data_IF_998619271519
#
_entry.id   IF_998619271519
#
_cell.length_a   1.000
_cell.length_b   1.000
_cell.length_c   1.000
_cell.angle_alpha   90.00
_cell.angle_beta   90.00
_cell.angle_gamma   90.00
#
_symmetry.space_group_name_H-M   'P 1'
#
loop_
_entity.id
_entity.type
_entity.pdbx_description
1 polymer ?
#
# COMPACT_ATOMS: atom_id res chain seq x y z
N UNK A 1 -11.14 -26.57 -13.42
CA UNK A 1 -11.78 -25.19 -12.75
C UNK A 1 -12.05 -24.30 -13.77
N UNK A 2 -12.96 -24.06 -14.28
CA UNK A 2 -12.94 -23.14 -15.79
C UNK A 2 -13.88 -21.43 -14.64
N UNK A 3 -13.27 -20.45 -15.19
CA UNK A 3 -13.73 -19.42 -14.82
C UNK A 3 -15.10 -19.58 -15.66
N UNK A 4 -15.99 -18.96 -14.85
CA UNK A 4 -17.72 -18.79 -15.62
C UNK A 4 -18.24 -17.12 -15.85
N UNK A 5 -17.70 -16.47 -14.24
CA UNK A 5 -18.43 -15.11 -14.28
C UNK A 5 -17.24 -14.51 -13.78
N UNK A 6 -17.34 -13.03 -14.16
CA UNK A 6 -16.80 -12.18 -13.25
C UNK A 6 -17.48 -10.84 -13.05
N UNK A 7 -17.97 -10.69 -11.69
CA UNK A 7 -18.91 -10.27 -11.01
C UNK A 7 -17.82 -9.03 -10.41
N UNK A 8 -19.29 -7.44 -10.31
CA UNK A 8 -18.41 -6.21 -9.45
C UNK A 8 -19.61 -5.58 -9.01
N UNK A 9 -19.39 -5.47 -7.49
CA UNK A 9 -20.13 -4.68 -6.07
C UNK A 9 -19.83 -3.85 -5.36
N UNK A 10 -19.96 -2.08 -6.56
CA UNK A 10 -19.29 -1.22 -5.42
C UNK A 10 -19.78 -1.09 -4.08
N UNK A 11 -18.87 -0.67 -3.13
CA UNK A 11 -19.56 0.05 -1.98
C UNK A 11 -18.77 1.45 -1.41
N UNK A 12 -19.61 1.78 -0.74
CA UNK A 12 -19.07 2.95 0.05
C UNK A 12 -18.84 2.99 1.41
N UNK A 13 -17.81 2.48 2.26
CA UNK A 13 -17.27 2.71 3.62
C UNK A 13 -17.06 4.01 4.80
N UNK A 14 -17.59 4.50 5.19
CA UNK A 14 -17.20 5.59 5.87
C UNK A 14 -15.73 5.46 6.94
N UNK A 15 -15.21 6.26 6.95
CA UNK A 15 -14.24 6.50 8.09
C UNK A 15 -14.41 6.72 9.17
N UNK A 16 -13.93 6.35 10.58
CA UNK A 16 -14.22 6.85 11.86
C UNK A 16 -13.91 8.41 11.81
N UNK A 17 -12.78 8.31 11.99
CA UNK A 17 -12.50 10.19 11.38
C UNK A 17 -11.97 10.42 10.29
N UNK A 18 -12.04 12.01 9.71
CA UNK A 18 -11.51 12.12 8.19
C UNK A 18 -9.79 11.91 8.45
N UNK A 19 -9.39 10.73 7.34
CA UNK A 19 -8.28 10.72 6.90
C UNK A 19 -7.38 12.06 6.44
N UNK A 20 -6.70 13.28 6.43
CA UNK A 20 -6.09 14.11 6.13
C UNK A 20 -4.04 13.76 5.74
N UNK A 21 -4.43 13.90 4.34
CA UNK A 21 -2.89 14.61 3.94
C UNK A 21 -2.37 15.60 3.31
N UNK A 22 -1.13 15.52 2.80
CA UNK A 22 -0.89 16.84 1.99
C UNK A 22 -2.30 17.08 0.38
N UNK A 23 -2.12 16.25 0.03
CA UNK A 23 -3.43 16.33 -1.04
C UNK A 23 -4.47 16.28 -1.05
N UNK A 24 -4.95 15.64 0.11
CA UNK A 24 -6.38 15.35 0.47
C UNK A 24 -7.22 15.13 2.02
N UNK A 25 -8.39 15.28 2.16
CA UNK A 25 -9.23 14.89 3.31
C UNK A 25 -9.70 13.87 2.58
N UNK A 26 -10.11 12.32 2.98
CA UNK A 26 -11.15 11.59 2.91
C UNK A 26 -11.76 10.96 4.08
N UNK A 27 -13.29 11.04 3.92
CA UNK A 27 -13.98 10.45 5.44
C UNK A 27 -15.05 9.62 4.68
N UNK A 28 -14.58 9.22 3.59
CA UNK A 28 -15.92 7.46 2.65
C UNK A 28 -14.18 6.78 1.68
N UNK A 29 -14.34 5.66 1.39
CA UNK A 29 -13.91 5.15 0.73
C UNK A 29 -15.04 4.16 -0.71
N UNK A 30 -14.37 4.28 -1.74
CA UNK A 30 -15.31 3.64 -2.70
C UNK A 30 -14.52 2.32 -3.33
N UNK A 31 -14.74 1.41 -2.72
CA UNK A 31 -14.42 -0.13 -2.81
C UNK A 31 -15.13 -0.89 -3.70
N UNK A 32 -14.45 -1.09 -4.39
CA UNK A 32 -15.07 -1.97 -6.33
C UNK A 32 -14.63 -3.36 -5.74
N UNK A 33 -15.71 -4.47 -5.19
CA UNK A 33 -14.86 -5.50 -4.78
C UNK A 33 -15.05 -6.68 -6.20
N UNK A 34 -14.08 -7.18 -6.39
CA UNK A 34 -14.64 -8.36 -7.64
C UNK A 34 -14.68 -9.75 -7.27
N UNK A 35 -15.47 -10.23 -7.58
CA UNK A 35 -15.87 -11.88 -7.23
C UNK A 35 -15.89 -12.76 -8.82
N UNK A 36 -14.84 -13.48 -8.75
CA UNK A 36 -14.61 -14.17 -9.82
C UNK A 36 -15.22 -15.83 -9.66
N UNK A 37 -16.26 -16.41 -10.10
CA UNK A 37 -16.66 -17.66 -10.31
C UNK A 37 -16.43 -18.39 -11.09
N UNK A 38 -16.62 -19.60 -10.96
CA UNK A 38 -16.16 -21.28 -11.91
C UNK A 38 -17.21 -22.27 -11.13
N UNK A 39 -16.64 -22.85 -12.74
CA UNK A 39 -17.59 -23.80 -12.35
C UNK A 39 -17.33 -25.51 -11.49
N UNK A 40 -16.85 -25.11 -10.41
CA UNK A 40 -16.75 -26.09 -9.42
C UNK A 40 -17.58 -25.24 -8.39
N UNK A 41 -18.03 -24.21 -8.19
CA UNK A 41 -18.49 -22.93 -7.23
C UNK A 41 -17.90 -22.70 -6.09
N UNK A 42 -16.66 -22.65 -6.83
CA UNK A 42 -15.26 -21.30 -6.09
C UNK A 42 -15.87 -20.39 -6.57
N UNK A 43 -15.69 -19.04 -5.55
CA UNK A 43 -15.95 -18.06 -5.49
C UNK A 43 -14.48 -17.34 -5.46
N UNK A 44 -13.93 -16.81 -6.43
CA UNK A 44 -12.49 -15.30 -5.76
C UNK A 44 -12.83 -14.34 -5.49
N UNK A 45 -12.48 -13.63 -4.36
CA UNK A 45 -12.76 -11.91 -3.87
C UNK A 45 -11.64 -11.07 -4.45
N UNK A 46 -11.58 -10.44 -5.16
CA UNK A 46 -10.53 -8.97 -4.89
C UNK A 46 -11.19 -7.75 -4.70
N UNK A 47 -10.86 -6.58 -4.52
CA UNK A 47 -11.03 -5.67 -4.29
C UNK A 47 -10.25 -4.25 -4.72
N UNK A 48 -10.65 -3.29 -5.73
CA UNK A 48 -10.10 -2.24 -6.26
C UNK A 48 -10.36 -1.02 -5.19
N UNK A 49 -9.47 -0.21 -4.84
CA UNK A 49 -10.05 1.53 -4.69
C UNK A 49 -10.12 2.28 -5.37
N UNK A 50 -10.99 3.36 -5.34
CA UNK A 50 -10.96 4.25 -6.62
C UNK A 50 -10.20 5.75 -5.86
N UNK A 51 -9.11 5.58 -6.39
CA UNK A 51 -7.87 6.60 -6.06
C UNK A 51 -7.76 8.09 -6.86
N UNK A 52 -8.11 8.63 -7.63
CA UNK A 52 -7.98 9.36 -9.08
C UNK A 52 -6.70 10.01 -8.63
N UNK A 53 -6.55 11.04 -7.53
CA UNK A 53 -5.63 12.12 -7.16
C UNK A 53 -4.17 11.37 -7.08
N UNK A 54 -3.96 9.75 -7.02
CA UNK A 54 -2.53 9.11 -7.09
C UNK A 54 -2.48 8.14 -8.65
N UNK A 55 -3.59 7.50 -8.60
CA UNK A 55 -3.59 6.01 -9.36
C UNK A 55 -4.36 6.74 -10.95
N UNK A 56 -5.03 7.76 -11.02
CA UNK A 56 -5.90 8.43 -12.03
C UNK A 56 -7.42 7.43 -12.21
N UNK A 57 -7.58 6.36 -11.51
CA UNK A 57 -9.04 5.13 -11.74
C UNK A 57 -10.33 6.02 -10.56
N UNK A 58 -11.05 6.06 -11.62
CA UNK A 58 -11.95 6.23 -10.91
C UNK A 58 -12.72 5.40 -10.82
N UNK A 59 -13.67 5.10 -10.12
CA UNK A 59 -14.96 3.92 -9.70
C UNK A 59 -15.20 3.51 -11.14
N UNK A 60 -16.01 4.14 -12.15
CA UNK A 60 -16.75 3.32 -13.15
C UNK A 60 -15.59 3.48 -14.01
N UNK A 61 -14.50 3.63 -14.04
CA UNK A 61 -13.60 3.61 -14.95
C UNK A 61 -12.69 1.78 -14.45
N UNK A 62 -13.05 1.82 -13.14
CA UNK A 62 -12.59 0.41 -12.58
C UNK A 62 -13.57 -0.61 -13.38
N UNK A 63 -14.93 -0.19 -12.46
CA UNK A 63 -15.71 -1.68 -12.81
C UNK A 63 -15.68 -1.39 -14.65
N UNK A 64 -15.73 -0.37 -15.43
CA UNK A 64 -15.49 -0.81 -16.85
C UNK A 64 -14.05 -1.53 -17.35
N UNK A 65 -13.02 -1.41 -16.85
CA UNK A 65 -11.90 -2.33 -16.92
C UNK A 65 -12.53 -3.53 -16.59
N UNK A 66 -13.02 -3.64 -15.68
CA UNK A 66 -12.96 -5.34 -15.08
C UNK A 66 -14.40 -6.21 -15.76
N UNK A 67 -15.84 -4.86 -15.92
CA UNK A 67 -16.46 -6.05 -16.80
C UNK A 67 -16.05 -5.87 -18.27
N UNK A 68 -15.65 -5.30 -19.26
CA UNK A 68 -14.87 -5.26 -20.38
C UNK A 68 -13.66 -6.31 -20.94
N UNK A 69 -12.70 -5.74 -20.69
CA UNK A 69 -11.51 -6.31 -21.09
C UNK A 69 -10.79 -7.51 -20.24
N UNK A 70 -10.58 -7.40 -18.81
CA UNK A 70 -10.59 -7.95 -18.14
C UNK A 70 -11.40 -9.57 -17.71
N UNK A 71 -12.79 -9.36 -18.22
CA UNK A 71 -13.68 -10.49 -18.14
C UNK A 71 -13.54 -11.07 -18.94
N UNK A 72 -13.33 -10.76 -20.74
CA UNK A 72 -13.61 -10.71 -22.01
C UNK A 72 -12.33 -12.44 -21.94
N UNK A 73 -11.44 -11.94 -21.31
CA UNK A 73 -9.80 -12.60 -21.26
C UNK A 73 -10.32 -13.19 -20.28
N UNK A 74 -11.36 -13.62 -19.16
CA UNK A 74 -10.74 -14.61 -18.20
C UNK A 74 -11.90 -15.83 -18.45
N UNK A 75 -13.52 -15.41 -18.93
CA UNK A 75 -14.41 -16.40 -19.57
C UNK A 75 -14.17 -17.74 -19.67
N UNK A 76 -14.29 -18.68 -19.75
CA UNK A 76 -14.00 -20.05 -19.98
C UNK A 76 -12.53 -20.61 -19.69
N UNK A 77 -11.83 -20.01 -19.59
CA UNK A 77 -10.22 -20.21 -18.95
C UNK A 77 -9.89 -20.93 -18.10
N UNK A 78 -9.11 -21.84 -18.07
CA UNK A 78 -8.92 -22.60 -16.69
C UNK A 78 -7.89 -22.07 -15.60
N UNK A 79 -8.11 -22.49 -14.80
CA UNK A 79 -7.13 -21.34 -13.77
C UNK A 79 -6.17 -22.32 -13.31
N UNK A 80 -5.54 -23.44 -13.86
CA UNK A 80 -4.49 -24.37 -14.05
C UNK A 80 -3.28 -23.06 -15.05
N UNK A 81 -3.78 -22.23 -15.60
CA UNK A 81 -3.19 -21.37 -16.70
C UNK A 81 -2.73 -20.19 -15.66
N UNK A 82 -2.79 -20.57 -14.70
CA UNK A 82 -2.19 -19.38 -13.68
C UNK A 82 -1.79 -18.27 -14.20
N UNK A 83 -0.76 -18.16 -14.47
CA UNK A 83 0.61 -17.37 -14.60
C UNK A 83 0.01 -16.21 -16.28
N UNK A 84 -0.46 -17.08 -17.23
CA UNK A 84 -1.03 -16.83 -18.39
C UNK A 84 -2.11 -15.88 -18.08
N UNK A 85 -2.94 -15.94 -16.89
CA UNK A 85 -4.02 -15.39 -16.43
C UNK A 85 -4.04 -14.22 -15.78
N UNK A 86 -2.65 -14.18 -14.75
CA UNK A 86 -2.51 -13.20 -14.37
C UNK A 86 -1.54 -11.68 -15.56
N UNK A 87 -0.32 -12.46 -16.76
CA UNK A 87 -0.33 -11.86 -17.75
C UNK A 87 -1.77 -11.44 -18.51
N UNK A 88 -2.86 -11.83 -18.66
CA UNK A 88 -3.64 -11.45 -19.62
C UNK A 88 -4.38 -10.37 -18.79
N UNK A 89 -4.52 -10.79 -17.65
CA UNK A 89 -5.05 -9.15 -16.79
C UNK A 89 -4.16 -7.99 -17.29
N UNK A 90 -3.01 -8.36 -16.80
CA UNK A 90 -1.64 -6.53 -16.95
C UNK A 90 -1.51 -6.08 -18.34
N UNK A 91 -1.88 -7.26 -19.25
CA UNK A 91 -2.19 -7.02 -21.06
C UNK A 91 -3.42 -6.29 -21.28
N UNK A 92 -4.55 -6.89 -20.73
CA UNK A 92 -5.99 -5.98 -21.14
C UNK A 92 -6.60 -5.35 -21.15
N UNK A 93 -5.80 -3.73 -20.86
CA UNK A 93 -5.96 -2.63 -21.03
C UNK A 93 -4.80 -1.56 -20.56
N UNK A 94 -4.70 -0.37 -21.19
CA UNK A 94 -3.39 0.39 -20.86
C UNK A 94 -3.96 1.26 -19.65
N UNK A 95 -3.14 1.22 -18.36
CA UNK A 95 -3.42 1.50 -17.10
C UNK A 95 -4.29 0.74 -16.31
N UNK A 96 -5.49 1.66 -15.35
CA UNK A 96 -6.03 0.69 -14.59
C UNK A 96 -5.79 -0.03 -13.37
N UNK A 97 -4.28 0.34 -12.47
CA UNK A 97 -3.54 -0.63 -11.91
C UNK A 97 -4.37 -0.76 -11.03
N UNK A 98 -5.64 -0.45 -10.55
CA UNK A 98 -6.54 -0.71 -9.26
C UNK A 98 -7.31 -1.46 -9.85
N UNK A 99 -8.23 -1.37 -11.21
CA UNK A 99 -8.80 -2.50 -11.63
C UNK A 99 -8.11 -3.89 -11.79
N UNK A 100 -6.78 -3.97 -12.29
CA UNK A 100 -5.54 -5.12 -11.92
C UNK A 100 -5.45 -5.28 -11.37
N UNK A 101 -5.05 -4.91 -9.91
CA UNK A 101 -5.06 -5.47 -9.18
C UNK A 101 -6.26 -6.18 -8.01
N UNK A 102 -7.56 -5.71 -8.31
CA UNK A 102 -8.26 -6.10 -7.46
C UNK A 102 -8.69 -7.91 -8.23
N UNK A 103 -8.96 -7.44 -9.80
CA UNK A 103 -8.79 -8.82 -10.67
C UNK A 103 -7.71 -10.11 -9.94
N UNK A 104 -6.18 -9.43 -10.02
CA UNK A 104 -5.14 -10.42 -9.80
C UNK A 104 -5.33 -10.92 -7.94
N UNK A 105 -5.58 -10.06 -7.55
CA UNK A 105 -6.13 -10.64 -6.06
C UNK A 105 -7.19 -12.15 -5.82
N UNK A 106 -8.21 -11.42 -6.98
CA UNK A 106 -9.17 -12.33 -6.89
C UNK A 106 -9.07 -13.76 -7.86
N UNK A 107 -8.02 -13.64 -8.44
CA UNK A 107 -7.76 -14.60 -9.55
C UNK A 107 -6.80 -15.68 -7.93
N UNK A 108 -5.73 -15.19 -7.17
CA UNK A 108 -5.17 -15.69 -6.46
C UNK A 108 -5.75 -16.18 -5.42
N UNK A 109 -7.12 -15.65 -5.24
CA UNK A 109 -7.96 -15.84 -4.23
C UNK A 109 -8.41 -17.68 -4.56
N UNK A 110 -9.18 -17.26 -5.96
CA UNK A 110 -9.56 -18.68 -6.93
C UNK A 110 -8.52 -19.70 -6.50
N UNK A 111 -7.50 -19.62 -6.92
CA UNK A 111 -5.80 -20.84 -7.00
C UNK A 111 -5.55 -21.11 -5.66
N UNK A 112 -5.63 -19.79 -4.63
CA UNK A 112 -5.69 -20.79 -3.03
C UNK A 112 -6.89 -21.58 -3.08
N UNK A 113 -8.03 -21.09 -2.79
CA UNK A 113 -9.25 -22.17 -2.89
C UNK A 113 -8.62 -23.47 -3.35
N UNK A 114 -8.57 -23.18 -4.83
CA UNK A 114 -8.28 -24.68 -5.62
C UNK A 114 -7.20 -25.34 -4.92
N UNK A 115 -6.42 -24.32 -4.66
CA UNK A 115 -5.10 -25.52 -3.86
C UNK A 115 -4.92 -25.73 -2.30
N UNK A 116 -6.21 -25.52 -1.86
CA UNK A 116 -6.28 -25.53 -0.19
C UNK A 116 -5.13 -25.15 0.57
N UNK A 117 -4.75 -23.77 0.08
CA UNK A 117 -3.60 -23.33 0.85
C UNK A 117 -4.06 -21.47 1.32
N UNK A 118 -3.59 -21.01 2.32
CA UNK A 118 -3.47 -20.00 2.40
C UNK A 118 -2.59 -19.10 1.28
N UNK A 119 -2.55 -17.66 0.72
CA UNK A 119 -1.88 -17.30 -0.21
C UNK A 119 -0.27 -16.77 0.51
N UNK A 120 0.03 -16.53 1.72
CA UNK A 120 1.75 -16.60 2.32
C UNK A 120 2.14 -17.96 2.19
N UNK A 121 1.36 -19.19 2.14
CA UNK A 121 2.04 -20.00 1.91
C UNK A 121 2.22 -20.98 0.54
N UNK A 122 1.24 -20.11 -0.40
CA UNK A 122 1.21 -20.23 -1.95
C UNK A 122 3.26 -19.70 -2.27
N UNK A 123 2.69 -18.48 -1.60
CA UNK A 123 4.20 -17.61 -1.97
C UNK A 123 5.27 -18.07 -1.21
N UNK A 124 4.96 -18.54 -0.17
CA UNK A 124 6.64 -19.19 0.05
C UNK A 124 6.84 -19.21 1.46
N UNK A 125 6.17 -18.25 2.23
CA UNK A 125 7.03 -18.22 3.52
C UNK A 125 5.53 -17.60 4.18
N UNK A 126 5.80 -17.22 5.40
CA UNK A 126 5.28 -16.62 6.90
C UNK A 126 5.66 -15.66 7.82
N UNK A 127 6.22 -14.86 7.57
CA UNK A 127 6.86 -13.41 8.64
C UNK A 127 5.84 -12.63 9.39
N UNK A 128 6.08 -12.63 10.87
CA UNK A 128 5.62 -12.06 11.53
C UNK A 128 5.42 -10.33 10.88
N UNK A 129 4.13 -9.60 10.71
CA UNK A 129 3.91 -8.42 10.22
C UNK A 129 3.61 -7.52 11.80
N UNK A 130 4.14 -6.54 12.08
CA UNK A 130 3.92 -5.05 13.17
C UNK A 130 3.82 -3.62 12.05
N UNK A 131 2.47 -3.50 11.67
CA UNK A 131 2.46 -2.46 10.97
C UNK A 131 2.55 -0.86 11.57
N UNK A 132 2.95 -0.15 11.26
CA UNK A 132 2.53 1.07 11.59
C UNK A 132 1.27 1.74 11.66
N UNK A 133 1.01 3.14 12.35
CA UNK A 133 -0.11 3.93 12.64
C UNK A 133 0.02 5.31 11.93
N UNK A 134 -1.16 5.56 11.34
CA UNK A 134 -0.93 6.93 10.50
C UNK A 134 -1.33 7.92 11.79
N UNK A 135 -0.63 9.48 11.28
CA UNK A 135 -1.09 10.34 12.21
C UNK A 135 -1.42 11.38 10.95
N UNK A 136 -2.70 11.99 10.98
CA UNK A 136 -3.34 12.33 9.95
C UNK A 136 -2.57 14.07 10.22
N UNK A 137 -2.74 14.70 8.95
CA UNK A 137 -1.69 15.72 8.86
C UNK A 137 -3.19 17.11 10.09
N UNK A 138 -2.84 17.83 10.62
CA UNK A 138 -3.25 18.96 11.45
C UNK A 138 -2.61 19.64 12.11
N UNK A 139 -3.03 20.45 13.13
CA UNK A 139 -2.02 21.82 14.27
C UNK A 139 -1.23 20.38 14.91
N UNK A 140 0.09 20.89 15.62
CA UNK A 140 1.03 20.31 16.08
C UNK A 140 0.22 19.67 17.36
N UNK A 141 -0.39 20.65 17.82
CA UNK A 141 -0.88 19.87 19.67
C UNK A 141 -1.86 18.70 19.16
N UNK A 142 -2.37 18.91 18.35
CA UNK A 142 -3.56 17.66 18.23
C UNK A 142 -2.87 16.57 17.40
N UNK A 143 -1.88 16.61 16.39
CA UNK A 143 -1.01 15.35 16.23
C UNK A 143 -0.38 14.98 17.07
N UNK A 144 0.11 15.65 18.27
CA UNK A 144 1.13 15.37 19.36
C UNK A 144 0.34 14.27 20.51
N UNK A 145 -1.19 14.95 20.90
CA UNK A 145 -2.31 13.73 21.48
C UNK A 145 -2.61 12.89 20.23
N UNK A 146 -2.88 12.58 19.17
CA UNK A 146 -2.95 11.61 18.58
C UNK A 146 -1.94 10.59 18.61
N UNK A 147 -0.60 11.02 18.28
CA UNK A 147 0.76 10.19 18.41
C UNK A 147 0.55 9.28 19.21
N UNK A 148 0.27 10.59 20.97
CA UNK A 148 0.53 9.26 22.23
C UNK A 148 -0.68 8.33 22.19
N UNK A 149 -1.89 8.69 22.04
CA UNK A 149 -3.12 7.66 21.85
C UNK A 149 -2.62 6.69 21.03
N UNK A 150 -2.12 6.55 20.08
CA UNK A 150 -1.72 5.67 19.42
C UNK A 150 -0.69 4.43 20.05
N UNK A 151 0.35 5.49 20.53
CA UNK A 151 1.35 4.73 21.56
C UNK A 151 1.16 4.39 22.15
N UNK A 152 0.05 4.63 23.19
CA UNK A 152 -0.91 3.72 24.56
C UNK A 152 -1.76 2.81 23.79
N UNK A 153 -1.84 2.42 22.91
CA UNK A 153 -2.92 1.08 21.85
C UNK A 153 -1.51 0.49 21.57
N UNK A 154 -0.22 0.63 21.75
CA UNK A 154 0.80 -0.31 21.56
C UNK A 154 1.61 -0.62 20.27
N UNK A 155 1.09 0.71 19.43
CA UNK A 155 2.14 1.03 18.58
C UNK A 155 3.49 1.49 18.71
N UNK A 156 4.26 1.02 18.21
CA UNK A 156 5.72 1.43 17.86
C UNK A 156 6.27 2.23 16.84
N UNK A 157 5.70 2.18 15.96
CA UNK A 157 5.76 2.91 14.50
C UNK A 157 4.86 4.38 14.46
N UNK A 158 4.75 5.34 14.07
CA UNK A 158 4.17 5.85 13.67
C UNK A 158 4.46 6.56 11.75
N UNK A 159 3.35 6.52 11.63
CA UNK A 159 3.75 7.41 10.16
C UNK A 159 3.33 8.70 10.38
N UNK A 160 4.28 9.63 10.18
CA UNK A 160 3.21 11.23 10.06
C UNK A 160 2.89 11.61 8.63
N UNK A 161 1.84 12.61 8.54
CA UNK A 161 2.02 13.06 7.38
C UNK A 161 1.70 14.19 7.29
N UNK A 162 2.51 14.96 6.77
CA UNK A 162 3.63 16.14 6.42
C UNK A 162 3.46 16.58 5.13
N UNK A 163 3.98 17.83 4.75
CA UNK A 163 4.05 18.26 3.19
C UNK A 163 3.08 19.47 3.27
N UNK A 164 2.31 19.84 4.04
CA UNK A 164 1.47 20.85 3.53
C UNK A 164 2.68 22.75 4.40
N UNK A 165 3.37 22.69 4.71
CA UNK A 165 4.30 23.78 5.17
C UNK A 165 5.32 23.54 5.75
N UNK A 166 6.67 23.68 5.01
CA UNK A 166 7.47 22.90 6.08
C UNK A 166 7.92 23.67 7.33
N UNK A 167 7.98 24.91 7.32
CA UNK A 167 7.95 25.79 8.65
C UNK A 167 6.97 24.64 9.51
N UNK A 168 5.81 24.60 9.50
CA UNK A 168 4.78 24.26 10.15
C UNK A 168 5.12 22.37 10.66
N UNK A 169 5.45 21.71 9.79
CA UNK A 169 5.54 20.31 9.43
C UNK A 169 6.61 19.97 10.74
N UNK A 170 8.07 21.25 10.96
CA UNK A 170 9.02 21.06 11.95
C UNK A 170 8.14 21.19 12.90
N UNK A 171 7.52 22.05 13.11
CA UNK A 171 7.00 22.08 14.38
C UNK A 171 5.86 20.87 14.99
N UNK A 172 5.41 20.25 14.00
CA UNK A 172 4.29 19.00 14.11
C UNK A 172 5.29 17.97 14.37
N UNK A 173 6.68 17.63 13.76
CA UNK A 173 7.50 16.68 14.03
C UNK A 173 7.85 16.74 15.58
N UNK A 174 8.16 17.72 15.86
CA UNK A 174 8.83 18.67 17.14
C UNK A 174 7.66 17.82 18.22
N UNK A 175 6.62 18.50 18.41
CA UNK A 175 5.50 18.02 19.04
C UNK A 175 5.09 16.83 19.02
N UNK A 176 5.47 16.12 18.62
CA UNK A 176 4.87 14.38 18.33
C UNK A 176 5.95 14.13 19.21
N UNK A 177 7.34 14.35 18.40
CA UNK A 177 8.22 13.55 19.32
C UNK A 177 8.86 13.99 20.84
N UNK A 178 8.23 15.12 21.34
CA UNK A 178 8.13 15.20 22.62
C UNK A 178 6.99 14.73 23.42
N UNK A 179 5.89 14.10 22.79
CA UNK A 179 5.13 13.60 23.43
C UNK A 179 4.86 12.30 23.81
N UNK A 180 6.03 11.23 22.91
CA UNK A 180 5.88 9.74 22.75
C UNK A 180 7.57 9.67 23.12
N UNK A 181 7.52 8.59 23.69
CA UNK A 181 8.77 7.26 24.50
C UNK A 181 9.70 7.80 22.91
N UNK A 182 11.10 8.13 23.18
CA UNK A 182 12.17 7.96 22.69
C UNK A 182 12.96 6.90 21.93
N UNK A 183 11.79 5.92 22.07
CA UNK A 183 12.13 4.85 21.42
C UNK A 183 11.29 4.08 20.26
N UNK A 184 10.28 4.85 19.89
CA UNK A 184 9.24 5.38 19.06
C UNK A 184 9.70 5.70 18.06
N UNK A 185 9.18 4.54 17.02
CA UNK A 185 9.70 5.08 15.68
C UNK A 185 9.08 5.92 14.78
N UNK A 186 9.69 6.77 14.32
CA UNK A 186 8.54 7.93 13.37
C UNK A 186 9.40 7.82 12.27
N UNK A 187 8.09 7.34 11.13
CA UNK A 187 8.31 7.85 9.59
C UNK A 187 7.35 8.85 9.06
N UNK A 188 7.98 9.89 8.18
CA UNK A 188 7.52 10.54 7.58
C UNK A 188 6.86 10.18 5.83
N UNK A 189 5.66 10.91 6.02
CA UNK A 189 5.25 10.84 4.46
C UNK A 189 4.53 12.13 3.88
N UNK A 190 5.30 12.86 3.03
CA UNK A 190 5.43 14.38 2.58
C UNK A 190 4.35 14.07 1.73
N UNK A 191 3.57 13.03 1.12
CA UNK A 191 3.01 13.22 -0.12
C UNK A 191 3.01 13.99 -1.00
N UNK A 192 4.75 14.17 -1.65
CA UNK A 192 5.01 14.78 -2.45
C UNK A 192 4.42 16.31 -2.47
N UNK A 193 4.75 16.92 -1.30
CA UNK A 193 4.58 18.25 -0.99
C UNK A 193 5.36 19.62 -0.50
N UNK A 194 6.64 19.27 -0.75
CA UNK A 194 7.82 20.09 -0.73
C UNK A 194 8.77 20.42 -2.33
N UNK A 195 9.52 20.95 -2.43
CA UNK A 195 10.18 21.38 -3.84
C UNK A 195 11.35 20.57 -2.98
N UNK A 196 12.84 20.50 -4.06
CA UNK A 196 13.50 19.82 -3.73
C UNK A 196 14.71 20.59 -2.78
N UNK A 197 14.41 22.29 -2.68
CA UNK A 197 15.42 23.01 -1.77
C UNK A 197 14.55 22.86 -0.27
N UNK A 198 13.67 22.54 -0.30
CA UNK A 198 12.56 22.73 1.21
C UNK A 198 13.02 22.11 1.51
N UNK A 199 12.84 20.30 0.68
CA UNK A 199 12.72 18.90 1.42
C UNK A 199 14.34 19.12 2.20
N UNK A 200 15.40 19.51 1.44
CA UNK A 200 16.84 19.18 1.91
C UNK A 200 16.86 20.01 3.16
N UNK A 201 16.45 21.49 3.11
CA UNK A 201 16.62 22.16 4.34
C UNK A 201 15.70 21.85 5.66
N UNK A 202 14.20 21.45 5.24
CA UNK A 202 13.32 21.20 6.30
C UNK A 202 14.03 19.58 7.32
N UNK A 203 14.94 18.83 6.63
CA UNK A 203 15.68 17.42 6.67
C UNK A 203 16.48 17.38 7.36
N UNK A 204 17.53 18.22 6.66
CA UNK A 204 18.81 18.85 7.58
C UNK A 204 18.31 19.37 8.67
N UNK A 205 17.41 20.22 9.45
CA UNK A 205 17.09 20.96 10.52
C UNK A 205 16.79 19.68 11.40
N UNK A 206 15.52 18.28 11.01
CA UNK A 206 15.38 17.97 11.74
C UNK A 206 16.89 16.62 12.31
N UNK A 207 17.86 16.05 11.38
CA UNK A 207 18.53 15.85 11.52
C UNK A 207 19.42 16.80 12.48
N UNK A 208 19.48 17.63 12.39
CA UNK A 208 20.09 18.40 13.65
C UNK A 208 19.29 19.08 15.16
N UNK A 209 18.48 18.77 14.61
CA UNK A 209 17.74 18.55 16.14
C UNK A 209 17.77 17.03 16.68
N UNK A 210 18.33 16.10 16.01
CA UNK A 210 18.01 15.04 16.34
C UNK A 210 16.42 14.11 16.57
N UNK A 211 15.60 14.75 16.11
CA UNK A 211 14.63 14.22 15.77
C UNK A 211 14.12 12.40 15.41
N UNK A 212 15.29 11.97 15.06
CA UNK A 212 15.25 10.66 14.47
C UNK A 212 14.41 10.07 14.04
N UNK A 213 14.40 10.34 12.90
CA UNK A 213 13.59 9.83 11.61
C UNK A 213 13.90 9.02 10.97
N UNK A 214 13.11 7.74 10.84
CA UNK A 214 13.72 6.29 10.23
C UNK A 214 13.76 6.32 8.53
N UNK A 215 12.96 6.99 8.02
CA UNK A 215 12.91 7.43 6.33
C UNK A 215 11.69 8.67 6.36
N UNK A 216 12.00 9.04 5.26
CA UNK A 216 10.99 9.98 4.40
C UNK A 216 10.76 9.50 3.79
N UNK A 217 9.29 9.47 2.96
CA UNK A 217 8.78 8.60 1.77
C UNK A 217 8.17 10.20 1.14
N UNK A 218 8.48 10.10 0.04
CA UNK A 218 7.84 11.04 -1.11
C UNK A 218 8.05 12.22 -1.33
N UNK A 219 9.00 12.75 -0.69
CA UNK A 219 9.59 14.68 -0.48
C UNK A 219 9.26 14.91 -1.43
N UNK A 220 9.52 14.89 -2.44
CA UNK A 220 8.94 15.78 -4.37
C UNK A 220 8.09 15.26 -4.87
N UNK A 221 7.27 16.14 -5.98
CA UNK A 221 6.49 15.49 -6.92
C UNK A 221 6.70 14.35 -7.58
N UNK A 222 5.93 13.33 -7.61
CA UNK A 222 6.57 11.46 -8.07
C UNK A 222 6.96 11.93 -9.86
N UNK A 223 6.89 12.82 -10.36
CA UNK A 223 7.65 13.12 -12.12
C UNK A 223 8.86 13.33 -11.51
N UNK A 224 9.53 14.20 -10.14
CA UNK A 224 10.60 14.34 -10.41
C UNK A 224 11.21 13.88 -9.63
N UNK A 225 11.91 12.86 -10.55
CA UNK A 225 13.53 11.77 -10.27
C UNK A 225 14.65 12.57 -9.93
N UNK A 226 15.11 13.55 -10.83
CA UNK A 226 16.26 14.13 -10.02
C UNK A 226 15.95 15.01 -8.97
N UNK A 227 14.73 15.32 -8.80
CA UNK A 227 14.49 16.12 -7.02
C UNK A 227 14.75 15.02 -6.23
N UNK A 228 14.19 13.77 -6.44
CA UNK A 228 14.04 13.03 -5.53
C UNK A 228 15.72 12.31 -5.12
N UNK A 229 16.20 12.65 -6.17
CA UNK A 229 17.85 12.03 -5.87
C UNK A 229 18.58 13.10 -5.17
N UNK A 230 18.17 14.51 -5.93
CA UNK A 230 18.86 15.69 -5.47
C UNK A 230 18.71 15.54 -3.83
N UNK A 231 17.44 15.45 -3.07
CA UNK A 231 17.03 15.58 -1.89
C UNK A 231 17.74 13.95 -0.85
N UNK A 232 17.91 12.87 -1.79
CA UNK A 232 18.53 11.76 -1.40
C UNK A 232 20.34 11.70 -1.13
N UNK A 233 20.78 12.89 -1.97
CA UNK A 233 22.23 13.26 -1.94
C UNK A 233 22.60 14.00 -1.13
N UNK A 234 21.79 14.57 -0.58
CA UNK A 234 21.71 16.19 0.58
C UNK A 234 21.72 15.81 1.92
N UNK A 235 21.15 14.32 1.83
CA UNK A 235 20.43 14.67 3.72
C UNK A 235 21.08 13.15 4.01
N UNK A 236 20.83 13.04 5.08
CA UNK A 236 21.68 11.17 6.10
C UNK A 236 19.69 10.72 6.18
N UNK A 237 18.90 11.64 6.04
CA UNK A 237 17.95 10.16 6.61
C UNK A 237 17.08 9.60 4.89
N UNK A 238 17.08 8.53 5.24
CA UNK A 238 17.02 7.82 3.67
C UNK A 238 15.19 8.30 3.71
N UNK A 239 15.67 8.20 1.78
CA UNK A 239 14.39 8.64 1.04
C UNK A 239 14.03 7.48 0.07
N UNK A 240 12.12 7.33 0.57
CA UNK A 240 11.81 6.31 0.21
C UNK A 240 11.01 6.84 -1.02
N UNK A 241 10.89 6.23 -2.33
CA UNK A 241 9.78 5.91 -3.51
C UNK A 241 8.36 5.50 -3.24
N UNK A 242 7.31 6.52 -3.09
CA UNK A 242 5.85 5.72 -3.57
C UNK A 242 5.56 6.18 -4.51
N UNK A 243 5.27 7.31 -4.27
CA UNK A 243 4.28 7.92 -6.03
C UNK A 243 5.37 8.11 -7.65
N UNK A 244 6.54 7.51 -6.81
CA UNK A 244 7.07 7.61 -7.99
C UNK A 244 6.96 6.09 -8.58
N UNK A 245 6.82 5.31 -8.40
CA UNK A 245 6.77 3.83 -8.74
C UNK A 245 5.62 2.93 -8.79
N UNK A 246 5.13 2.86 -10.54
CA UNK A 246 4.36 2.16 -10.47
C UNK A 246 4.25 0.97 -11.13
N UNK A 247 5.59 0.04 -11.52
CA UNK A 247 6.04 -0.96 -11.94
C UNK A 247 7.47 -1.41 -12.03
N UNK A 248 6.94 -2.58 -12.62
CA UNK A 248 8.47 -3.02 -11.77
C UNK A 248 9.92 -2.70 -13.13
N UNK A 249 9.03 -1.74 -14.34
CA UNK A 249 10.17 -0.79 -14.74
C UNK A 249 10.74 0.80 -14.20
N UNK A 250 9.65 0.56 -13.47
CA UNK A 250 10.04 2.19 -12.62
C UNK A 250 11.25 2.19 -12.13
N UNK A 251 10.65 0.50 -11.00
CA UNK A 251 11.83 0.12 -9.63
C UNK A 251 12.90 -0.50 -10.38
N UNK A 252 13.41 -1.05 -11.47
CA UNK A 252 14.46 -1.02 -12.39
C UNK A 252 15.25 0.44 -12.57
N UNK A 253 14.39 1.27 -13.10
CA UNK A 253 14.69 3.00 -13.33
C UNK A 253 15.27 3.53 -12.38
N UNK A 254 14.75 3.33 -11.13
CA UNK A 254 14.85 3.91 -9.45
C UNK A 254 15.90 3.44 -8.97
N UNK A 255 16.47 2.20 -9.21
CA UNK A 255 17.36 1.52 -8.59
C UNK A 255 18.44 1.32 -9.40
N UNK A 256 18.39 1.61 -10.80
CA UNK A 256 19.82 1.82 -11.19
C UNK A 256 20.07 3.06 -11.43
N UNK A 257 19.50 4.50 -11.54
CA UNK A 257 19.46 5.66 -11.30
C UNK A 257 20.17 6.18 -10.30
N UNK A 258 19.90 5.09 -8.56
CA UNK A 258 20.17 5.19 -7.36
C UNK A 258 19.27 6.61 -6.81
N UNK A 259 18.12 6.64 -7.48
CA UNK A 259 17.00 7.82 -7.24
C UNK A 259 16.29 7.95 -5.70
N UNK A 260 16.42 6.66 -5.06
CA UNK A 260 15.60 6.37 -3.68
C UNK A 260 16.47 5.42 -2.73
N UNK A 261 16.56 5.04 -1.63
CA UNK A 261 17.15 4.47 -0.86
C UNK A 261 15.87 2.96 -0.30
N UNK A 262 15.13 3.35 -0.49
CA UNK A 262 13.74 2.49 -0.47
C UNK A 262 12.54 2.53 -1.14
N UNK A 263 11.89 1.26 -1.48
CA UNK A 263 10.60 1.73 -2.09
C UNK A 263 9.54 1.10 -1.24
N UNK A 264 8.03 1.82 -1.86
CA UNK A 264 6.66 1.36 -0.99
C UNK A 264 6.30 1.05 -2.51
N UNK A 265 6.01 -0.50 -1.93
CA UNK A 265 5.15 -0.93 -2.96
C UNK A 265 3.75 -1.05 -2.68
N UNK A 266 2.77 -0.60 -3.24
CA UNK A 266 1.47 -0.62 -3.23
C UNK A 266 0.28 -1.80 -4.32
N UNK A 267 -0.14 -2.34 -4.07
CA UNK A 267 -0.84 -3.44 -5.16
C UNK A 267 -2.13 -2.21 -6.10
N UNK A 268 -2.41 -1.53 -5.40
CA UNK A 268 -3.50 -0.25 -6.33
C UNK A 268 -2.66 0.36 -6.99
N UNK A 269 -1.48 0.93 -7.01
CA UNK A 269 -0.17 1.19 -8.08
C UNK A 269 0.49 0.47 -9.05
N UNK A 270 0.90 -0.56 -8.61
CA UNK A 270 1.00 -1.91 -9.36
C UNK A 270 0.35 -2.80 -10.54
N UNK A 271 -0.28 -2.82 -9.84
CA UNK A 271 -1.35 -3.78 -10.71
C UNK A 271 -1.51 -4.87 -10.31
N UNK A 272 -1.44 -5.68 -8.77
CA UNK A 272 -1.58 -6.67 -7.95
C UNK A 272 -0.30 -7.21 -7.24
N UNK A 273 -0.65 -8.61 -7.10
CA UNK A 273 0.69 -9.28 -6.31
C UNK A 273 1.86 -9.71 -6.94
N UNK A 274 1.08 -10.69 -8.62
CA UNK A 274 2.64 -10.55 -9.48
C UNK A 274 3.53 -9.41 -9.96
N UNK A 275 2.90 -8.58 -9.90
CA UNK A 275 3.66 -7.28 -10.30
C UNK A 275 4.57 -6.55 -8.89
N UNK A 276 3.95 -6.81 -7.69
CA UNK A 276 4.36 -6.48 -6.30
C UNK A 276 5.70 -7.02 -6.28
N UNK A 277 5.46 -8.70 -6.05
CA UNK A 277 6.36 -9.44 -6.10
C UNK A 277 7.99 -9.11 -6.88
N UNK A 278 7.43 -8.81 -8.46
CA UNK A 278 8.69 -8.39 -9.37
C UNK A 278 9.49 -7.18 -9.13
N UNK A 279 8.61 -6.34 -8.87
CA UNK A 279 9.09 -4.73 -8.12
C UNK A 279 10.06 -5.15 -7.07
N UNK A 280 9.76 -6.14 -5.67
CA UNK A 280 10.25 -6.80 -4.53
C UNK A 280 11.50 -7.25 -5.03
N UNK A 281 11.44 -8.06 -6.29
CA UNK A 281 12.78 -9.18 -6.49
C UNK A 281 13.53 -7.93 -7.54
N UNK A 282 13.48 -6.95 -7.85
CA UNK A 282 14.26 -5.87 -8.61
C UNK A 282 15.33 -5.48 -7.28
N UNK A 283 14.23 -4.70 -6.69
CA UNK A 283 15.08 -3.95 -5.42
C UNK A 283 15.65 -5.16 -4.27
N UNK A 284 15.34 -6.00 -4.25
CA UNK A 284 16.31 -6.87 -3.43
C UNK A 284 17.83 -7.26 -4.26
N UNK A 285 17.67 -7.28 -5.19
CA UNK A 285 18.42 -7.86 -5.98
C UNK A 285 19.60 -6.77 -6.51
N UNK A 286 19.46 -5.72 -6.06
CA UNK A 286 19.79 -4.04 -6.26
C UNK A 286 20.38 -3.85 -4.61
N UNK A 287 20.17 -4.60 -3.87
CA UNK A 287 20.52 -3.93 -2.35
C UNK A 287 19.18 -2.96 -1.65
N UNK A 288 18.21 -2.69 -2.43
CA UNK A 288 17.04 -1.83 -1.75
C UNK A 288 16.03 -2.52 -1.28
N UNK A 289 15.81 -2.04 0.27
CA UNK A 289 14.68 -2.59 1.13
C UNK A 289 13.31 -1.75 0.14
N UNK A 290 12.16 -2.85 0.69
CA UNK A 290 11.54 -2.37 0.58
C UNK A 290 9.96 -2.05 1.59
N UNK A 291 9.26 -1.36 1.34
CA UNK A 291 7.81 -1.49 2.37
C UNK A 291 6.70 -1.75 1.19
N UNK A 292 5.49 -2.43 2.06
CA UNK A 292 4.37 -2.67 1.00
C UNK A 292 3.35 -1.24 1.91
N UNK A 293 2.45 -0.76 1.34
CA UNK A 293 1.44 0.19 2.02
C UNK A 293 0.43 -0.10 1.24
N UNK A 294 -0.56 0.62 1.56
CA UNK A 294 -2.34 0.76 1.12
C UNK A 294 -2.47 1.76 1.13
N UNK A 295 -3.59 2.40 0.22
CA UNK A 295 -4.06 3.39 -0.08
C UNK A 295 -5.48 3.41 1.04
N UNK A 296 -6.29 3.94 1.30
CA UNK A 296 -7.55 4.14 1.99
C UNK A 296 -8.51 3.25 1.55
N UNK A 297 -8.20 2.09 1.36
CA UNK A 297 -8.85 0.94 0.99
C UNK A 297 -9.16 -0.56 1.98
N UNK A 298 -9.81 -1.41 1.65
CA UNK A 298 -11.43 -2.14 2.03
C UNK A 298 -9.45 -3.60 2.32
N UNK A 299 -10.18 -3.75 3.58
CA UNK A 299 -9.70 -5.17 4.46
C UNK A 299 -8.97 -6.07 3.85
N UNK A 300 -10.39 -6.52 2.68
CA UNK A 300 -10.17 -7.25 1.43
C UNK A 300 -8.47 -7.46 0.92
N UNK A 301 -7.99 -6.02 -0.20
CA UNK A 301 -7.35 -5.92 -0.62
C UNK A 301 -5.99 -5.73 0.43
N UNK A 302 -6.41 -5.17 1.67
CA UNK A 302 -4.92 -5.25 2.09
C UNK A 302 -4.09 -5.98 3.09
N UNK A 303 -4.95 -7.50 3.28
CA UNK A 303 -5.26 -8.65 3.31
C UNK A 303 -3.89 -9.38 2.53
N UNK A 304 -4.64 -9.23 1.34
CA UNK A 304 -3.63 -10.02 -0.06
C UNK A 304 -2.16 -8.98 0.43
N UNK A 305 -2.52 -7.69 0.31
CA UNK A 305 -0.80 -7.12 0.94
C UNK A 305 -0.52 -7.93 1.94
N UNK A 306 -0.62 -8.00 3.06
CA UNK A 306 -0.36 -8.28 4.04
C UNK A 306 -0.16 -10.06 4.07
N UNK A 307 -0.94 -10.64 3.31
CA UNK A 307 -0.09 -11.98 2.80
C UNK A 307 0.86 -12.14 1.82
N UNK A 308 1.50 -10.64 0.56
CA UNK A 308 2.35 -10.99 0.18
C UNK A 308 3.59 -10.45 1.14
N UNK A 309 3.53 -9.25 1.77
CA UNK A 309 4.48 -9.08 2.90
C UNK A 309 4.97 -9.84 3.97
N UNK A 310 4.21 -11.24 4.17
CA UNK A 310 4.70 -12.28 4.96
C UNK A 310 5.10 -13.24 4.55
N UNK A 311 5.42 -13.24 3.07
CA UNK A 311 6.12 -14.34 2.43
C UNK A 311 7.46 -13.67 1.52
N UNK A 312 7.49 -12.56 1.50
CA UNK A 312 8.41 -12.13 0.80
C UNK A 312 9.76 -11.63 1.26
N UNK A 313 10.68 -11.68 1.57
CA UNK A 313 12.14 -11.70 2.29
C UNK A 313 12.71 -10.44 2.07
N UNK A 314 12.75 -9.49 1.03
CA UNK A 314 12.89 -8.24 1.04
C UNK A 314 11.65 -7.08 1.23
N UNK A 315 10.64 -7.39 2.04
CA UNK A 315 9.45 -6.31 2.25
C UNK A 315 9.95 -6.00 3.57
N UNK A 316 10.50 -5.26 4.51
CA UNK A 316 10.99 -5.12 5.85
C UNK A 316 9.88 -4.11 6.42
N UNK A 317 9.16 -3.16 5.52
CA UNK A 317 8.55 -2.28 6.22
C UNK A 317 7.10 -2.39 5.87
N UNK A 318 5.85 -1.87 6.78
CA UNK A 318 4.87 -2.01 6.61
C UNK A 318 3.65 -1.23 7.11
N UNK A 319 2.92 -0.48 5.82
CA UNK A 319 1.98 0.37 6.60
C UNK A 319 0.45 -0.32 6.04
N UNK A 320 -0.12 -0.86 6.67
CA UNK A 320 -1.23 -1.90 6.52
C UNK A 320 -2.17 -1.28 7.39
N UNK A 321 -2.47 -0.12 7.78
CA UNK A 321 -3.28 0.58 9.16
C UNK A 321 -4.72 1.12 8.30
N UNK A 322 -4.94 0.73 7.47
CA UNK A 322 -6.29 0.83 6.47
C UNK A 322 -7.17 0.64 6.79
N UNK A 323 -7.71 -0.23 7.45
CA UNK A 323 -8.70 -1.06 7.99
C UNK A 323 -8.64 -0.49 9.20
N UNK A 324 -8.32 0.18 9.86
CA UNK A 324 -8.43 0.59 10.87
C UNK A 324 -9.20 1.80 11.25
N UNK A 325 -9.46 2.76 9.80
CA UNK A 325 -9.82 3.68 9.80
C UNK A 325 -11.31 3.69 9.34
N UNK A 326 -11.67 2.64 8.76
CA UNK A 326 -12.73 2.23 8.31
C UNK A 326 -13.93 1.99 9.49
N UNK A 327 -15.15 2.30 9.04
CA UNK A 327 -16.02 1.99 10.22
C UNK A 327 -17.36 0.12 9.34
N UNK A 328 -16.10 -1.09 9.41
CA UNK A 328 -16.23 -1.61 8.71
C UNK A 328 -15.27 -2.99 9.59
N UNK A 329 -16.01 -4.41 10.21
CA UNK A 329 -14.97 -5.43 10.40
C UNK A 329 -13.96 -5.69 9.79
N UNK A 330 -12.83 -5.77 9.55
CA UNK A 330 -11.95 -6.72 8.91
C UNK A 330 -11.81 -7.74 8.44
N UNK A 331 -11.84 -7.89 7.21
CA UNK A 331 -12.12 -9.11 6.02
C UNK A 331 -10.63 -9.75 5.82
N UNK A 332 -10.37 -11.11 6.51
CA UNK A 332 -9.28 -11.90 5.57
C UNK A 332 -7.95 -11.57 7.00
N UNK A 333 -8.12 -10.87 7.77
CA UNK A 333 -6.85 -10.22 9.00
C UNK A 333 -7.85 -9.66 10.21
N UNK A 334 -6.73 -9.46 10.91
CA UNK A 334 -7.53 -8.83 12.35
C UNK A 334 -5.83 -8.32 13.30
N UNK A 335 -6.38 -7.21 13.74
CA UNK A 335 -5.24 -6.64 14.43
C UNK A 335 -5.17 -6.59 16.13
N UNK A 336 -3.86 -6.83 16.30
CA UNK A 336 -3.66 -6.88 18.32
C UNK A 336 -2.36 -5.74 18.21
N UNK A 337 -3.24 -4.74 18.52
CA UNK A 337 -2.06 -3.72 18.82
C UNK A 337 -1.54 -3.36 17.22
N UNK A 338 -0.33 -3.25 16.99
CA UNK A 338 0.43 -3.19 15.62
C UNK A 338 0.85 -4.70 14.95
N UNK A 339 0.52 -5.64 15.75
CA UNK A 339 0.15 -7.02 14.94
C UNK A 339 -0.44 -7.26 13.89
N UNK A 340 -0.17 -7.55 12.62
CA UNK A 340 -0.98 -8.10 11.70
C UNK A 340 -1.06 -9.50 12.07
N UNK A 341 -2.96 -10.26 12.29
CA UNK A 341 -2.55 -11.46 12.36
C UNK A 341 -3.30 -12.01 11.06
N UNK A 342 -2.77 -12.38 9.90
CA UNK A 342 -3.45 -13.32 8.71
C UNK A 342 -4.44 -14.73 9.61
N UNK A 343 -5.47 -14.66 9.01
CA UNK A 343 -6.53 -15.43 8.21
C UNK A 343 -6.53 -16.36 7.45
N UNK A 344 -6.07 -18.11 7.03
CA UNK A 344 -6.32 -18.64 6.66
C UNK A 344 -7.75 -18.45 5.89
N UNK A 345 -7.90 -17.83 4.94
CA UNK A 345 -9.02 -17.73 3.74
C UNK A 345 -9.66 -19.47 3.14
N UNK A 346 -8.76 -20.22 3.65
CA UNK A 346 -9.31 -21.42 3.41
C UNK A 346 -10.95 -21.62 4.02
N UNK A 347 -11.54 -21.48 3.30
CA UNK A 347 -12.91 -21.88 4.00
C UNK A 347 -13.06 -23.33 4.07
N UNK A 348 -12.55 -24.04 5.38
CA UNK A 348 -12.72 -25.37 5.87
C UNK A 348 -14.28 -25.61 5.43
N UNK A 349 -14.76 -26.55 4.38
CA UNK A 349 -16.36 -27.03 4.22
C UNK A 349 -16.61 -27.72 4.89
N UNK A 350 -17.76 -27.00 5.66
CA UNK A 350 -18.51 -27.40 6.93
C UNK A 350 -18.99 -28.22 5.94
#
# INVERSE_FOLDING_TARGET
MKITDVKVNRRRVNLHTPFKTALRTVTEIESIDVYIHTDEGVIGKGAAAATPVITGDFANGIEEAILGPMRSCLIGQDIIQFQQLLQHIQMSCIGNPSAKAAVDIALYDVYCQHQNVPLYALLGGKKEIHTDITVSVDEPFIMAKEAKQHVEKGFQTLKIKVGKSAHLDLERIEAIRNSVPKNTTLRLDANQGWNRKEAVTIIKEMENRNLNIEFIEQPVHAKDWDGLKYVKDHVQTPIMADESIFSASDALKIVQGGYADLLNIKLMKCGGIREAWRIADIAETAGVKCMVGSMMESSLSVSAVAHLAAAHPNIHYFDLDAPLWLMEEPEGMTYSGSKVNLQSTVNSKS
#
